data_IF_668029714529
#
_entry.id   IF_668029714529
#
_cell.length_a   1.000
_cell.length_b   1.000
_cell.length_c   1.000
_cell.angle_alpha   90.00
_cell.angle_beta   90.00
_cell.angle_gamma   90.00
#
_symmetry.space_group_name_H-M   'P 1'
#
loop_
_entity.id
_entity.type
_entity.pdbx_description
1 polymer ?
#
# COMPACT_ATOMS: atom_id res chain seq x y z
N UNK A 1 23.03 -31.25 -19.10
CA UNK A 1 22.35 -30.72 -17.67
C UNK A 1 23.16 -29.33 -17.43
N UNK A 2 22.26 -28.42 -17.40
CA UNK A 2 22.19 -27.05 -17.65
C UNK A 2 21.92 -26.99 -15.88
N UNK A 3 22.85 -26.23 -15.09
CA UNK A 3 22.92 -25.82 -13.51
C UNK A 3 21.83 -24.89 -13.72
N UNK A 4 20.60 -25.16 -13.17
CA UNK A 4 20.21 -23.84 -12.97
C UNK A 4 20.73 -22.69 -11.75
N UNK A 5 21.07 -21.50 -11.69
CA UNK A 5 21.69 -20.42 -10.57
C UNK A 5 20.32 -20.52 -10.17
N UNK A 6 19.96 -21.18 -8.79
CA UNK A 6 19.39 -20.60 -7.71
C UNK A 6 20.01 -19.11 -7.13
N UNK A 7 18.69 -18.47 -7.81
CA UNK A 7 18.39 -17.17 -7.50
C UNK A 7 18.03 -16.73 -5.75
N UNK A 8 19.57 -16.79 -5.20
CA UNK A 8 19.04 -16.72 -3.68
C UNK A 8 18.20 -14.92 -3.61
N UNK A 9 16.98 -14.68 -3.81
CA UNK A 9 16.09 -14.04 -3.67
C UNK A 9 16.76 -13.73 -2.30
N UNK A 10 17.13 -12.74 -1.28
CA UNK A 10 16.96 -13.09 -0.67
C UNK A 10 15.95 -12.39 0.57
N UNK A 11 15.09 -12.90 0.82
CA UNK A 11 13.62 -12.32 1.35
C UNK A 11 13.75 -11.03 1.83
N UNK A 12 12.78 -10.28 1.24
CA UNK A 12 13.32 -9.12 2.02
C UNK A 12 11.90 -8.65 3.16
N UNK A 13 12.13 -8.43 4.21
CA UNK A 13 11.20 -8.37 5.32
C UNK A 13 9.81 -8.25 4.84
N UNK A 14 9.29 -9.15 4.37
CA UNK A 14 7.24 -8.74 4.28
C UNK A 14 6.90 -9.19 5.35
N UNK A 15 7.65 -8.77 6.47
CA UNK A 15 6.67 -9.82 7.80
C UNK A 15 5.47 -8.77 8.14
N UNK A 16 5.35 -7.91 7.81
CA UNK A 16 4.17 -6.88 7.55
C UNK A 16 3.51 -6.98 6.72
N UNK A 17 3.50 -7.82 6.05
CA UNK A 17 2.45 -7.75 4.73
C UNK A 17 1.59 -9.09 4.95
N UNK A 18 0.41 -8.58 4.36
CA UNK A 18 -0.69 -9.59 4.68
C UNK A 18 -1.42 -10.45 3.31
N UNK A 19 -1.13 -9.67 2.21
CA UNK A 19 -0.56 -10.02 0.92
C UNK A 19 0.00 -9.63 0.03
N UNK A 20 0.56 -9.70 -0.98
CA UNK A 20 1.86 -9.10 -1.99
C UNK A 20 1.12 -9.28 -3.44
N UNK A 21 0.91 -7.63 -4.34
CA UNK A 21 0.04 -7.99 -5.11
C UNK A 21 1.53 -6.71 -6.39
N UNK A 22 1.70 -7.54 -8.06
CA UNK A 22 2.67 -7.20 -8.48
C UNK A 22 1.57 -6.94 -10.36
N UNK A 23 2.50 -5.77 -10.54
CA UNK A 23 1.77 -5.50 -11.97
C UNK A 23 2.84 -4.70 -12.70
N UNK A 24 3.05 -4.50 -13.92
CA UNK A 24 3.78 -3.69 -14.33
C UNK A 24 5.16 -3.47 -14.17
N UNK A 25 5.61 -4.39 -13.24
CA UNK A 25 7.15 -4.83 -12.70
C UNK A 25 6.96 -3.46 -11.64
N UNK A 26 6.04 -3.23 -11.10
CA UNK A 26 5.98 -2.58 -9.49
C UNK A 26 5.31 -3.94 -8.64
N UNK A 27 5.30 -3.81 -7.18
CA UNK A 27 5.07 -4.37 -6.51
C UNK A 27 4.57 -3.71 -5.07
N UNK A 28 3.48 -4.13 -4.61
CA UNK A 28 2.68 -3.69 -3.55
C UNK A 28 2.42 -4.30 -2.21
N UNK A 29 2.80 -4.43 -1.32
CA UNK A 29 2.37 -4.94 -0.26
C UNK A 29 1.16 -4.14 1.06
N UNK A 30 0.18 -5.22 1.15
CA UNK A 30 -0.97 -4.75 2.18
C UNK A 30 -0.77 -5.31 3.30
N UNK A 31 -0.80 -3.88 4.29
CA UNK A 31 -0.84 -4.40 5.59
C UNK A 31 -2.34 -3.93 6.01
N UNK A 32 -2.78 -5.04 6.40
CA UNK A 32 -4.07 -5.79 7.04
C UNK A 32 -4.49 -5.54 8.83
N UNK A 33 -3.48 -3.89 8.98
CA UNK A 33 -3.57 -3.83 10.39
C UNK A 33 -3.60 -2.09 10.55
N UNK A 34 -4.73 -1.42 11.30
CA UNK A 34 -4.90 0.23 11.52
C UNK A 34 -4.15 0.72 12.20
N UNK A 35 -3.15 1.94 11.17
CA UNK A 35 -2.05 2.66 12.09
C UNK A 35 -2.82 4.53 11.40
N UNK A 36 -2.08 5.23 12.28
CA UNK A 36 -2.22 6.47 11.79
C UNK A 36 -1.07 6.59 10.49
N UNK A 37 -1.04 7.31 9.69
CA UNK A 37 -0.36 7.75 8.24
C UNK A 37 1.08 7.91 8.81
N UNK A 38 1.41 8.58 9.99
CA UNK A 38 2.53 9.04 10.78
C UNK A 38 3.30 7.27 10.34
N UNK A 39 2.63 6.53 11.55
CA UNK A 39 2.69 5.38 11.86
C UNK A 39 2.90 4.38 10.85
N UNK A 40 1.79 4.41 10.12
CA UNK A 40 2.12 3.65 8.51
C UNK A 40 3.51 4.23 7.84
N UNK A 41 3.98 5.11 7.42
CA UNK A 41 5.29 5.69 6.59
C UNK A 41 6.32 5.01 7.48
N UNK A 42 6.11 5.01 8.96
CA UNK A 42 7.88 4.70 9.29
C UNK A 42 7.34 2.91 9.27
N UNK A 43 6.37 2.55 9.33
CA UNK A 43 6.55 1.19 8.75
C UNK A 43 6.65 0.73 7.89
N UNK A 44 6.37 1.21 6.57
CA UNK A 44 6.68 1.17 5.26
C UNK A 44 8.24 1.28 5.55
N UNK A 45 9.02 2.41 5.94
CA UNK A 45 10.01 2.54 5.45
C UNK A 45 11.40 1.21 6.41
N UNK A 46 11.19 1.05 7.54
CA UNK A 46 11.73 0.25 8.14
C UNK A 46 11.88 -1.14 7.66
N UNK A 47 10.87 -1.44 6.97
CA UNK A 47 10.92 -2.51 6.25
C UNK A 47 11.50 -2.06 4.69
N UNK A 48 12.49 -1.18 4.54
CA UNK A 48 12.75 -0.86 2.74
C UNK A 48 11.81 -1.03 1.83
N UNK A 49 10.18 -0.26 2.25
CA UNK A 49 9.24 0.50 1.40
C UNK A 49 8.93 1.64 1.55
N UNK A 50 7.76 1.66 0.96
CA UNK A 50 7.26 3.56 1.13
C UNK A 50 5.65 3.09 0.79
N UNK A 51 5.26 4.21 1.35
CA UNK A 51 3.71 4.35 1.44
C UNK A 51 3.46 4.52 -0.43
N UNK A 52 2.21 3.82 -1.16
CA UNK A 52 1.91 3.27 -2.59
C UNK A 52 1.48 4.86 -3.25
N UNK A 53 2.18 4.96 -4.03
CA UNK A 53 2.44 6.18 -4.83
C UNK A 53 1.30 5.61 -5.94
N UNK A 54 0.40 6.44 -5.81
CA UNK A 54 -0.78 6.06 -7.72
C UNK A 54 0.17 7.13 -8.55
N UNK A 55 0.08 6.31 -9.78
CA UNK A 55 0.60 7.27 -10.83
C UNK A 55 -0.30 7.43 -11.86
N UNK A 56 -0.95 6.45 -12.13
CA UNK A 56 -1.92 6.41 -12.63
C UNK A 56 -3.16 6.15 -12.78
N UNK A 57 -4.51 6.03 -13.77
CA UNK A 57 -5.59 5.77 -13.20
C UNK A 57 -5.69 3.66 -13.09
N UNK A 58 -4.96 3.34 -13.80
CA UNK A 58 -4.67 1.91 -13.88
C UNK A 58 -4.06 1.37 -11.89
N UNK A 59 -3.29 2.39 -11.88
CA UNK A 59 -2.65 1.76 -9.76
C UNK A 59 -3.96 2.26 -9.38
N UNK A 60 -5.02 3.16 -9.49
CA UNK A 60 -6.16 3.53 -8.52
C UNK A 60 -7.00 2.09 -8.84
N UNK A 61 -7.75 1.21 -9.98
CA UNK A 61 -8.60 0.77 -10.14
C UNK A 61 -7.69 -0.59 -9.73
N UNK A 62 -6.83 -0.78 -9.71
CA UNK A 62 -5.64 -2.12 -8.80
C UNK A 62 -5.88 -2.23 -7.88
N UNK A 63 -5.76 -1.05 -7.02
CA UNK A 63 -6.10 -0.60 -5.79
C UNK A 63 -7.00 -1.28 -5.11
N UNK A 64 -8.48 -0.56 -5.64
CA UNK A 64 -9.44 -0.72 -5.93
C UNK A 64 -10.10 -2.10 -5.84
N UNK A 65 -9.57 -2.75 -6.53
CA UNK A 65 -10.06 -4.37 -7.33
C UNK A 65 -9.23 -5.30 -5.73
N UNK A 66 -8.11 -4.71 -5.33
CA UNK A 66 -7.62 -5.66 -4.36
C UNK A 66 -8.49 -4.93 -2.74
N UNK A 67 -8.92 -3.79 -2.89
CA UNK A 67 -9.62 -3.41 -1.10
C UNK A 67 -10.78 -3.90 -1.91
N UNK A 68 -11.42 -4.17 -2.96
CA UNK A 68 -13.13 -5.09 -2.65
C UNK A 68 -12.98 -6.05 -2.94
N UNK A 69 -11.85 -7.10 -3.34
CA UNK A 69 -11.78 -8.48 -3.29
C UNK A 69 -10.95 -8.76 -1.56
N UNK A 70 -10.78 -8.09 -0.79
CA UNK A 70 -10.55 -8.41 0.18
C UNK A 70 -11.56 -8.07 1.61
N UNK A 71 -12.05 -7.03 1.05
CA UNK A 71 -13.44 -6.37 1.62
C UNK A 71 -14.79 -6.62 1.29
N UNK A 72 -15.09 -7.81 0.44
CA UNK A 72 -16.13 -8.17 0.14
C UNK A 72 -17.30 -6.66 -0.09
N UNK A 73 -16.98 -5.84 -0.89
CA UNK A 73 -17.38 -4.85 -0.49
C UNK A 73 -17.91 -3.87 0.38
N UNK A 74 -17.61 -4.27 1.82
CA UNK A 74 -17.69 -3.33 2.65
C UNK A 74 -16.26 -2.19 2.53
N UNK A 75 -16.54 -1.03 3.22
CA UNK A 75 -15.88 0.44 3.19
C UNK A 75 -14.49 0.09 4.16
N UNK A 76 -13.78 0.78 3.10
CA UNK A 76 -12.31 0.22 3.41
C UNK A 76 -11.74 1.53 2.93
N UNK A 77 -11.27 1.62 4.20
CA UNK A 77 -10.05 2.83 3.84
C UNK A 77 -8.83 2.53 4.11
N UNK A 78 -7.75 3.49 3.30
CA UNK A 78 -6.30 2.75 2.72
C UNK A 78 -5.34 4.24 2.85
N UNK A 79 -4.19 4.54 3.58
CA UNK A 79 -3.58 5.35 3.06
C UNK A 79 -2.46 4.62 1.97
N UNK A 80 -2.29 6.20 1.34
CA UNK A 80 -1.49 5.56 0.17
C UNK A 80 -0.27 6.39 0.18
N UNK A 81 -0.83 7.66 -0.26
CA UNK A 81 0.53 8.46 -0.48
C UNK A 81 0.83 9.57 0.33
N UNK A 82 2.00 10.17 0.91
CA UNK A 82 1.51 11.56 1.36
C UNK A 82 2.35 12.42 0.49
N UNK A 83 1.27 13.38 0.49
CA UNK A 83 1.36 14.47 -0.87
C UNK A 83 2.20 15.48 -1.00
N UNK A 84 2.43 16.17 0.76
CA UNK A 84 3.57 16.91 1.13
C UNK A 84 3.74 16.47 2.66
N UNK A 85 5.19 17.22 3.29
CA UNK A 85 5.28 16.97 4.64
C UNK A 85 3.89 17.09 5.77
N UNK A 86 3.07 17.67 5.05
CA UNK A 86 2.06 18.20 5.98
C UNK A 86 0.32 17.47 5.76
N UNK A 87 0.43 16.55 4.98
CA UNK A 87 -0.76 15.84 4.45
C UNK A 87 -0.36 14.23 3.87
N UNK A 88 -1.53 13.64 4.12
CA UNK A 88 -1.73 12.13 4.22
C UNK A 88 -2.74 12.38 3.09
N UNK A 89 -3.05 11.05 2.01
CA UNK A 89 -3.44 11.06 0.94
C UNK A 89 -4.31 9.43 1.58
N UNK A 90 -6.07 9.75 1.85
CA UNK A 90 -6.60 8.27 2.30
C UNK A 90 -7.05 7.75 0.64
N UNK A 91 -7.11 6.72 0.33
CA UNK A 91 -8.15 6.25 -1.04
C UNK A 91 -9.36 5.75 0.46
N UNK A 92 -10.10 6.27 -0.20
CA UNK A 92 -11.69 5.82 0.64
C UNK A 92 -12.78 4.95 -0.62
N UNK A 93 -12.93 3.50 -0.24
CA UNK A 93 -14.14 3.02 -1.05
C UNK A 93 -15.34 2.55 -0.73
N UNK A 94 -16.18 3.36 -0.68
CA UNK A 94 -17.51 3.16 -0.25
C UNK A 94 -18.62 2.89 -1.03
N UNK A 95 -19.53 1.84 -1.37
CA UNK A 95 -20.34 1.28 -2.08
C UNK A 95 -20.23 0.85 -3.99
N UNK A 96 -19.30 0.72 -4.02
CA UNK A 96 -18.30 0.55 -4.88
C UNK A 96 -17.46 2.28 -5.68
N UNK A 97 -18.21 3.03 -5.20
CA UNK A 97 -17.04 4.48 -5.64
C UNK A 97 -15.84 4.34 -5.06
N UNK A 98 -15.41 4.97 -5.81
CA UNK A 98 -13.42 5.61 -4.67
C UNK A 98 -13.45 7.04 -4.97
N UNK A 99 -13.07 7.62 -4.03
CA UNK A 99 -12.48 8.83 -3.61
C UNK A 99 -11.29 9.06 -2.82
N UNK A 100 -10.57 10.59 -3.08
CA UNK A 100 -9.26 10.44 -2.53
C UNK A 100 -9.71 11.39 -1.58
N UNK A 101 -9.52 11.14 0.19
CA UNK A 101 -9.55 12.25 0.71
C UNK A 101 -7.99 12.74 1.55
N UNK A 102 -8.17 13.74 1.69
CA UNK A 102 -6.80 14.56 2.10
C UNK A 102 -6.85 14.64 3.83
N UNK A 103 -5.68 14.23 4.58
CA UNK A 103 -5.82 14.46 5.59
C UNK A 103 -4.26 14.89 6.84
N UNK A 104 -4.68 15.50 7.28
CA UNK A 104 -3.53 16.25 8.17
C UNK A 104 -2.52 15.62 8.82
N UNK A 105 -1.50 15.40 8.47
CA UNK A 105 0.04 14.14 8.50
C UNK A 105 -0.54 14.19 10.09
N UNK A 106 -0.39 14.92 10.91
CA UNK A 106 -0.51 14.42 12.68
C UNK A 106 -1.76 14.11 13.23
N UNK A 107 -2.68 13.63 12.32
CA UNK A 107 -4.50 13.14 12.90
C UNK A 107 -3.99 11.97 13.33
N UNK A 108 -4.60 11.50 13.90
CA UNK A 108 -5.22 10.20 15.09
C UNK A 108 -6.18 9.12 13.97
N UNK A 109 -6.28 9.36 12.80
CA UNK A 109 -7.18 8.58 12.15
C UNK A 109 -6.74 7.36 12.00
N UNK A 110 -7.29 6.43 12.21
CA UNK A 110 -6.40 4.92 11.76
C UNK A 110 -6.78 4.36 10.41
N UNK A 111 -6.24 3.69 9.71
CA UNK A 111 -6.43 3.40 8.47
C UNK A 111 -5.54 2.04 7.55
N UNK A 112 -5.99 0.89 7.36
CA UNK A 112 -5.18 -0.01 6.62
C UNK A 112 -4.29 0.73 5.67
N UNK A 113 -3.11 -0.05 5.22
CA UNK A 113 -2.02 1.31 3.96
C UNK A 113 -1.54 0.01 3.31
N UNK A 114 -0.62 0.32 2.29
CA UNK A 114 -0.36 -0.21 1.16
C UNK A 114 1.56 0.24 0.82
N UNK A 115 2.19 -0.74 0.92
CA UNK A 115 3.54 -0.11 0.71
C UNK A 115 4.33 -0.76 -0.51
N UNK A 116 4.39 0.39 -1.45
CA UNK A 116 5.23 -0.34 -2.23
C UNK A 116 7.01 -0.22 -1.94
N UNK A 117 7.38 -1.57 -3.09
CA UNK A 117 8.74 -1.80 -2.94
C UNK A 117 9.39 -0.64 -3.47
N UNK A 118 10.76 -0.45 -2.91
CA UNK A 118 11.59 0.64 -3.75
C UNK A 118 12.26 -0.03 -4.91
N UNK A 119 11.89 0.69 -5.84
CA UNK A 119 12.52 0.03 -7.16
C UNK A 119 14.47 -0.16 -7.02
N UNK A 120 14.90 -1.13 -7.36
CA UNK A 120 16.68 -1.43 -6.97
C UNK A 120 17.00 -0.41 -7.87
#
# INVERSE_FOLDING_TARGET
MTTEAKVNVKKANTSICTSIHKWRGKAACLVYSQHTCHSSVEICNSHNMKLFTIHDDFDAMLILYFTNKQFHNDSGEFWIHIYDYSHCIALVSNDGSLSLQFYDFENDVRKYFFCEFKER
#
